data_IF_991150811510
#
_entry.id   IF_991150811510
#
_cell.length_a   1.000
_cell.length_b   1.000
_cell.length_c   1.000
_cell.angle_alpha   90.00
_cell.angle_beta   90.00
_cell.angle_gamma   90.00
#
_symmetry.space_group_name_H-M   'P 1'
#
loop_
_entity.id
_entity.type
_entity.pdbx_description
1 polymer ?
#
# COMPACT_ATOMS: atom_id res chain seq x y z
N UNK A 1 -11.36 15.16 -0.83
CA UNK A 1 -10.52 14.53 -2.30
C UNK A 1 -9.85 15.89 -2.95
N UNK A 2 -8.88 15.49 -2.91
CA UNK A 2 -7.80 16.96 -3.36
C UNK A 2 -7.58 16.22 -5.37
N UNK A 3 -7.67 17.43 -6.15
CA UNK A 3 -7.89 16.94 -7.52
C UNK A 3 -6.94 18.33 -8.02
N UNK A 4 -6.21 17.66 -9.29
CA UNK A 4 -5.00 19.07 -10.14
C UNK A 4 -6.05 19.11 -11.63
N UNK A 5 -7.04 18.94 -11.80
CA UNK A 5 -7.61 19.41 -13.05
C UNK A 5 -7.26 18.74 -14.16
N UNK A 6 -8.47 18.62 -15.53
CA UNK A 6 -8.15 17.98 -16.29
C UNK A 6 -7.11 17.90 -17.45
N UNK A 7 -6.82 19.24 -17.28
CA UNK A 7 -5.90 20.13 -17.91
C UNK A 7 -4.45 19.80 -17.86
N UNK A 8 -4.01 18.89 -16.52
CA UNK A 8 -2.61 18.23 -16.17
C UNK A 8 -2.75 17.35 -16.33
N UNK A 9 -3.57 16.30 -16.79
CA UNK A 9 -3.71 15.17 -16.63
C UNK A 9 -2.76 14.44 -17.65
N UNK A 10 -2.56 14.59 -18.44
CA UNK A 10 -1.28 14.54 -19.75
C UNK A 10 0.12 14.11 -19.36
N UNK A 11 0.40 15.61 -19.19
CA UNK A 11 1.51 15.86 -18.03
C UNK A 11 2.06 14.63 -16.89
N UNK A 12 0.75 14.75 -15.72
CA UNK A 12 0.87 14.36 -14.89
C UNK A 12 1.34 12.32 -15.03
N UNK A 13 0.45 12.13 -16.01
CA UNK A 13 0.83 10.62 -16.46
C UNK A 13 2.05 10.55 -17.26
N UNK A 14 2.83 11.57 -17.86
CA UNK A 14 3.90 11.30 -18.50
C UNK A 14 5.18 11.44 -17.53
N UNK A 15 4.85 12.21 -16.31
CA UNK A 15 5.65 12.12 -15.25
C UNK A 15 5.30 10.76 -14.20
N UNK A 16 4.54 10.08 -14.04
CA UNK A 16 4.00 9.31 -13.97
C UNK A 16 4.84 7.76 -14.55
N UNK A 17 5.07 7.92 -15.41
CA UNK A 17 5.79 6.83 -16.21
C UNK A 17 6.99 6.81 -16.11
N UNK A 18 7.62 8.05 -16.56
CA UNK A 18 8.75 8.29 -16.09
C UNK A 18 9.56 8.33 -14.56
N UNK A 19 8.80 8.15 -14.03
CA UNK A 19 8.66 7.80 -12.18
C UNK A 19 9.74 9.35 -11.63
N UNK A 20 9.01 10.42 -12.54
CA UNK A 20 9.73 11.86 -12.03
C UNK A 20 8.28 12.36 -10.98
N UNK A 21 8.68 12.19 -9.29
CA UNK A 21 7.50 12.04 -8.51
C UNK A 21 7.94 13.21 -7.65
N UNK A 22 9.12 13.59 -7.31
CA UNK A 22 10.02 13.91 -6.24
C UNK A 22 9.55 15.85 -6.13
N UNK A 23 9.07 16.18 -6.93
CA UNK A 23 8.93 17.65 -7.19
C UNK A 23 7.52 18.39 -8.25
N UNK A 24 7.26 19.19 -8.17
CA UNK A 24 6.07 19.97 -8.61
C UNK A 24 4.90 18.68 -9.01
N UNK A 25 4.57 18.77 -10.34
CA UNK A 25 3.00 18.09 -10.51
C UNK A 25 3.12 16.86 -10.53
N UNK A 26 4.69 16.32 -10.35
CA UNK A 26 4.86 14.59 -9.72
C UNK A 26 4.58 14.27 -8.62
N UNK A 27 5.13 15.20 -7.41
CA UNK A 27 4.69 15.00 -6.54
C UNK A 27 3.36 15.39 -6.03
N UNK A 28 2.97 16.12 -6.75
CA UNK A 28 1.77 16.56 -6.32
C UNK A 28 0.71 15.05 -7.15
N UNK A 29 0.69 14.43 -8.27
CA UNK A 29 0.25 13.35 -8.75
C UNK A 29 0.52 11.77 -8.17
N UNK A 30 2.00 11.92 -6.79
CA UNK A 30 2.05 10.83 -6.32
C UNK A 30 1.09 11.07 -4.71
N UNK A 31 0.83 12.47 -4.18
CA UNK A 31 0.82 12.28 -2.97
C UNK A 31 -1.21 12.20 -3.11
N UNK A 32 -1.91 12.51 -4.83
CA UNK A 32 -2.94 12.08 -4.84
C UNK A 32 -3.39 10.77 -4.97
N UNK A 33 -2.59 10.02 -5.40
CA UNK A 33 -2.38 8.65 -5.50
C UNK A 33 -2.39 7.68 -4.13
N UNK A 34 -1.17 7.94 -3.89
CA UNK A 34 -1.37 7.71 -2.35
C UNK A 34 -2.25 8.04 -1.57
N UNK A 35 -2.74 9.11 -1.18
CA UNK A 35 -3.69 9.52 -0.40
C UNK A 35 -4.84 8.49 -1.11
N UNK A 36 -5.57 8.53 -2.60
CA UNK A 36 -6.45 7.31 -2.54
C UNK A 36 -6.44 5.95 -2.30
N UNK A 37 -5.12 5.52 -2.28
CA UNK A 37 -5.03 4.05 -2.21
C UNK A 37 -4.98 3.85 -0.54
N UNK A 38 -4.57 4.80 0.10
CA UNK A 38 -4.81 4.91 1.89
C UNK A 38 -6.04 5.03 2.03
N UNK A 39 -6.42 5.81 1.93
CA UNK A 39 -8.11 6.22 1.98
C UNK A 39 -8.87 5.20 1.90
N UNK A 40 -8.92 4.00 0.58
CA UNK A 40 -9.63 3.55 -0.47
C UNK A 40 -9.31 2.22 -0.48
N UNK A 41 -8.67 1.65 0.61
CA UNK A 41 -7.71 0.49 0.56
C UNK A 41 -8.23 -0.65 1.52
N UNK A 42 -9.17 -1.81 1.22
CA UNK A 42 -10.02 -2.32 2.01
C UNK A 42 -9.01 -3.62 2.81
N UNK A 43 -8.99 -3.57 3.74
CA UNK A 43 -8.38 -4.72 4.82
C UNK A 43 -8.77 -6.14 4.51
N UNK A 44 -8.29 -7.02 3.88
CA UNK A 44 -8.49 -8.25 3.09
C UNK A 44 -8.04 -9.29 4.35
N UNK A 45 -7.10 -9.55 4.95
CA UNK A 45 -6.52 -10.37 6.05
C UNK A 45 -5.74 -9.39 7.18
N UNK A 46 -5.74 -9.55 8.55
CA UNK A 46 -5.34 -9.18 9.69
C UNK A 46 -4.83 -10.29 10.34
N UNK A 47 -3.31 -9.69 11.00
CA UNK A 47 -2.90 -10.53 11.40
C UNK A 47 -2.04 -10.14 13.29
N UNK A 48 -1.00 -10.55 13.66
CA UNK A 48 -0.06 -10.24 15.08
C UNK A 48 1.01 -10.72 14.27
N UNK A 49 2.07 -9.83 14.54
CA UNK A 49 3.78 -10.41 13.93
C UNK A 49 4.11 -10.29 15.48
N UNK A 50 4.87 -11.57 16.48
CA UNK A 50 5.19 -11.70 17.47
C UNK A 50 3.97 -11.79 18.86
N UNK A 51 4.73 -12.30 19.84
CA UNK A 51 3.74 -12.69 20.89
C UNK A 51 2.85 -11.33 21.71
N UNK A 52 1.78 -11.69 22.15
CA UNK A 52 0.56 -10.69 22.84
C UNK A 52 1.53 -10.82 24.30
N UNK A 53 1.62 -9.49 24.70
CA UNK A 53 1.46 -8.37 24.17
C UNK A 53 2.14 -7.78 23.50
N UNK A 54 3.54 -8.14 23.37
CA UNK A 54 4.58 -7.08 22.78
C UNK A 54 4.20 -6.91 21.40
N UNK A 55 3.39 -7.77 20.42
CA UNK A 55 3.28 -8.23 19.20
C UNK A 55 2.86 -6.99 18.05
N UNK A 56 3.08 -6.74 16.95
CA UNK A 56 3.21 -6.31 16.03
C UNK A 56 1.91 -6.00 14.87
N UNK A 57 0.72 -5.54 15.14
CA UNK A 57 -0.24 -5.61 14.00
C UNK A 57 -0.09 -5.44 12.46
N UNK A 58 -0.28 -6.32 12.22
CA UNK A 58 0.10 -6.54 10.40
C UNK A 58 -1.08 -6.96 9.67
N UNK A 59 -1.17 -6.30 8.39
CA UNK A 59 -2.56 -6.52 7.45
C UNK A 59 -1.92 -6.72 6.31
N UNK A 60 -3.16 -7.24 5.24
CA UNK A 60 -2.72 -7.39 3.83
C UNK A 60 -4.30 -6.56 3.64
N UNK A 61 -4.10 -5.22 2.87
CA UNK A 61 -4.88 -4.64 2.51
C UNK A 61 -5.12 -4.48 0.64
N UNK A 62 -5.87 -4.11 0.04
CA UNK A 62 -6.27 -4.49 -0.98
C UNK A 62 -6.50 -3.38 -1.94
N UNK A 63 -5.94 -2.70 -2.61
CA UNK A 63 -6.58 -1.41 -3.63
C UNK A 63 -6.14 -1.85 -5.31
N UNK A 64 -7.42 -1.57 -6.07
CA UNK A 64 -6.85 -1.95 -7.60
C UNK A 64 -6.55 -3.17 -8.34
N UNK A 65 -7.12 -4.11 -7.60
CA UNK A 65 -6.61 -5.47 -7.60
C UNK A 65 -5.17 -6.08 -7.20
N UNK A 66 -4.35 -5.06 -6.97
CA UNK A 66 -3.50 -5.48 -6.18
C UNK A 66 -3.70 -5.54 -4.53
N UNK A 67 -2.90 -6.24 -3.60
CA UNK A 67 -2.75 -6.48 -2.15
C UNK A 67 -1.18 -6.30 -1.38
N UNK A 68 -1.64 -5.62 -0.46
CA UNK A 68 -0.08 -5.47 -0.06
C UNK A 68 -0.08 -5.01 1.36
N UNK A 69 1.15 -5.26 1.79
CA UNK A 69 1.37 -5.32 3.66
C UNK A 69 1.48 -4.00 4.19
N UNK A 70 1.05 -4.11 5.30
CA UNK A 70 0.78 -2.79 6.13
C UNK A 70 1.23 -3.06 7.45
N UNK A 71 1.70 -2.43 8.53
CA UNK A 71 2.03 -1.88 9.65
C UNK A 71 1.60 -0.68 10.41
N UNK A 72 0.97 -0.38 11.12
CA UNK A 72 0.70 1.17 11.44
C UNK A 72 2.12 1.74 11.73
N UNK A 73 3.01 1.19 11.82
CA UNK A 73 4.36 2.26 12.06
C UNK A 73 5.52 2.44 10.76
N UNK A 74 5.46 1.81 9.68
CA UNK A 74 5.57 2.00 8.76
C UNK A 74 5.20 1.53 7.23
N UNK A 75 5.89 2.22 6.79
CA UNK A 75 5.06 2.22 5.08
C UNK A 75 4.80 0.93 4.46
N UNK A 76 4.22 1.05 3.65
CA UNK A 76 2.96 -0.35 2.61
C UNK A 76 4.36 -1.18 2.32
N UNK A 77 4.53 -2.52 2.21
CA UNK A 77 5.88 -3.11 1.62
C UNK A 77 4.68 -4.60 1.29
N UNK A 78 5.90 -5.25 0.25
CA UNK A 78 5.47 -6.28 -0.25
C UNK A 78 4.15 -6.32 -1.27
N UNK A 79 4.00 -6.50 -2.78
CA UNK A 79 3.03 -5.91 -3.93
C UNK A 79 2.09 -6.78 -4.22
N UNK A 80 1.27 -7.47 -4.28
CA UNK A 80 1.06 -9.07 -4.65
C UNK A 80 -0.49 -9.30 -5.60
N UNK A 81 -0.10 -10.21 -6.41
CA UNK A 81 -1.31 -9.98 -6.94
C UNK A 81 -3.27 -10.53 -6.72
N UNK A 82 -2.17 -11.60 -5.52
CA UNK A 82 -3.49 -12.47 -5.09
C UNK A 82 -3.32 -12.42 -3.16
N UNK A 83 -4.13 -12.42 -2.79
CA UNK A 83 -4.00 -12.76 -1.08
C UNK A 83 -3.56 -13.69 -0.93
N UNK A 84 -3.74 -14.81 -0.78
CA UNK A 84 -2.82 -15.80 -0.85
C UNK A 84 -1.49 -15.68 -1.03
N UNK A 85 -0.91 -15.35 -2.20
CA UNK A 85 0.67 -14.77 -2.14
C UNK A 85 1.07 -13.82 -1.19
N UNK A 86 0.42 -12.80 -0.95
CA UNK A 86 0.53 -12.04 0.05
C UNK A 86 0.84 -12.67 1.59
N UNK A 87 -0.27 -13.92 1.75
CA UNK A 87 -0.18 -14.59 3.06
C UNK A 87 0.83 -15.28 3.64
N UNK A 88 1.19 -15.82 2.52
CA UNK A 88 2.64 -16.68 2.03
C UNK A 88 3.63 -16.06 2.47
N UNK A 89 3.53 -15.10 1.97
CA UNK A 89 5.15 -13.93 2.06
C UNK A 89 5.20 -13.57 3.83
N UNK A 90 4.47 -13.46 4.02
CA UNK A 90 4.13 -12.93 5.62
C UNK A 90 4.68 -14.02 6.41
N UNK A 91 3.98 -15.36 5.62
CA UNK A 91 4.07 -16.51 6.93
C UNK A 91 5.79 -17.40 6.64
N UNK A 92 5.76 -16.69 5.39
CA UNK A 92 7.55 -17.64 4.76
C UNK A 92 8.49 -16.30 5.85
N UNK A 93 8.16 -15.32 5.42
CA UNK A 93 9.59 -14.38 6.25
C UNK A 93 8.80 -14.26 8.03
N UNK A 94 7.96 -14.83 8.39
CA UNK A 94 8.03 -14.77 9.98
C UNK A 94 7.00 -15.21 10.60
N UNK A 95 7.54 -16.55 10.57
CA UNK A 95 7.19 -17.83 11.16
C UNK A 95 6.31 -18.19 12.56
N UNK A 96 6.47 -16.69 13.24
CA UNK A 96 5.47 -16.08 14.42
C UNK A 96 4.53 -15.13 13.93
N UNK A 97 3.75 -15.13 12.64
CA UNK A 97 2.86 -14.55 12.51
C UNK A 97 1.73 -14.95 12.37
N UNK A 98 0.81 -14.48 13.17
CA UNK A 98 -0.87 -15.93 13.51
C UNK A 98 -1.74 -14.65 12.95
N UNK A 99 -2.86 -15.49 12.30
CA UNK A 99 -3.60 -14.36 11.77
C UNK A 99 -5.11 -14.57 13.27
N UNK A 100 -6.07 -13.29 13.06
CA UNK A 100 -6.55 -12.61 14.38
C UNK A 100 -7.85 -12.33 13.81
#
# INVERSE_FOLDING_TARGET
MKTFGKDKLQSALELLKAGQLDEGLGAETFNLLTDAIENNAKRRWKGMLGDDPEGFPIAVMSWGGVFFVTTPEFDNFGYFRTLDDAVSYLEWNWGDVVEK
#
